data_IF_892836272863
#
_entry.id   IF_892836272863
#
_cell.length_a   1.000
_cell.length_b   1.000
_cell.length_c   1.000
_cell.angle_alpha   90.00
_cell.angle_beta   90.00
_cell.angle_gamma   90.00
#
_symmetry.space_group_name_H-M   'P 1'
#
loop_
_entity.id
_entity.type
_entity.pdbx_description
1 polymer ?
#
# COMPACT_ATOMS: atom_id res chain seq x y z
N UNK A 1 -6.28 -36.52 9.05
CA UNK A 1 -7.43 -36.52 8.09
C UNK A 1 -8.19 -35.16 7.61
N UNK A 2 -8.58 -35.35 6.76
CA UNK A 2 -9.33 -34.09 6.43
C UNK A 2 -11.05 -33.47 6.61
N UNK A 3 -11.45 -32.73 7.42
CA UNK A 3 -12.75 -32.64 8.41
C UNK A 3 -13.64 -32.25 6.93
N UNK A 4 -14.87 -32.84 6.92
CA UNK A 4 -15.61 -32.49 5.96
C UNK A 4 -15.76 -30.85 6.06
N UNK A 5 -15.74 -30.18 6.79
CA UNK A 5 -15.10 -28.12 6.94
C UNK A 5 -14.42 -28.22 5.46
N UNK A 6 -13.16 -29.00 6.01
CA UNK A 6 -12.01 -28.70 4.67
C UNK A 6 -12.04 -29.18 3.35
N UNK A 7 -12.94 -30.34 3.27
CA UNK A 7 -13.00 -30.54 2.07
C UNK A 7 -13.86 -29.53 1.43
N UNK A 8 -15.39 -29.06 2.10
CA UNK A 8 -16.23 -27.92 2.19
C UNK A 8 -15.45 -26.73 1.86
N UNK A 9 -14.14 -26.06 2.07
CA UNK A 9 -13.51 -25.15 1.80
C UNK A 9 -12.67 -25.70 0.39
N UNK A 10 -12.21 -26.79 0.15
CA UNK A 10 -11.41 -26.61 -0.90
C UNK A 10 -12.18 -26.83 -2.41
N UNK A 11 -13.56 -27.44 -1.99
CA UNK A 11 -14.42 -27.06 -3.26
C UNK A 11 -14.61 -25.84 -3.78
N UNK A 12 -15.23 -24.59 -2.27
CA UNK A 12 -15.52 -23.62 -2.62
C UNK A 12 -14.00 -23.16 -3.62
N UNK A 13 -12.91 -23.39 -3.55
CA UNK A 13 -11.57 -22.68 -4.15
C UNK A 13 -11.39 -23.13 -5.52
N UNK A 14 -11.76 -24.70 -5.79
CA UNK A 14 -11.76 -25.66 -6.94
C UNK A 14 -13.21 -25.34 -7.88
N UNK A 15 -14.13 -25.22 -7.56
CA UNK A 15 -15.54 -25.40 -8.14
C UNK A 15 -16.26 -24.42 -8.06
N UNK A 16 -16.36 -23.51 -7.09
CA UNK A 16 -17.15 -22.29 -6.73
C UNK A 16 -15.95 -20.86 -7.40
N UNK A 17 -15.24 -20.83 -6.72
CA UNK A 17 -14.25 -19.58 -8.06
C UNK A 17 -13.71 -19.88 -8.89
N UNK A 18 -13.58 -21.66 -9.17
CA UNK A 18 -13.41 -21.52 -10.38
C UNK A 18 -11.94 -21.79 -10.85
N UNK A 19 -11.21 -21.70 -9.87
CA UNK A 19 -9.53 -21.50 -9.69
C UNK A 19 -8.60 -22.74 -10.10
N UNK A 20 -8.32 -22.23 -11.02
CA UNK A 20 -7.25 -23.95 -11.71
C UNK A 20 -6.36 -24.19 -11.09
N UNK A 21 -5.98 -25.72 -10.70
CA UNK A 21 -5.53 -26.30 -10.03
C UNK A 21 -3.92 -25.60 -9.86
N UNK A 22 -3.39 -24.91 -10.94
CA UNK A 22 -1.76 -23.82 -10.72
C UNK A 22 -2.19 -23.33 -10.56
N UNK A 23 -2.84 -21.95 -10.02
CA UNK A 23 -3.71 -20.94 -9.28
C UNK A 23 -3.92 -21.53 -7.88
N UNK A 24 -4.25 -22.95 -7.86
CA UNK A 24 -4.48 -22.84 -6.36
C UNK A 24 -3.50 -23.30 -5.76
N UNK A 25 -2.18 -23.86 -6.31
CA UNK A 25 -0.50 -24.34 -6.60
C UNK A 25 0.26 -22.85 -5.87
N UNK A 26 0.13 -22.01 -6.70
CA UNK A 26 0.63 -21.01 -6.39
C UNK A 26 0.16 -20.14 -5.31
N UNK A 27 -1.33 -20.06 -5.36
CA UNK A 27 -1.73 -19.48 -4.02
C UNK A 27 -1.37 -20.07 -2.35
N UNK A 28 -2.03 -21.48 -2.44
CA UNK A 28 -0.89 -21.87 -1.19
C UNK A 28 0.61 -22.19 -0.63
N UNK A 29 1.15 -22.05 -2.20
CA UNK A 29 2.65 -21.68 -1.93
C UNK A 29 2.69 -20.39 -1.29
N UNK A 30 2.42 -19.28 -1.65
CA UNK A 30 2.22 -17.53 -1.18
C UNK A 30 1.75 -17.61 -0.09
N UNK A 31 0.74 -18.45 0.66
CA UNK A 31 0.21 -18.70 2.12
C UNK A 31 1.18 -19.31 2.61
N UNK A 32 1.72 -20.05 2.60
CA UNK A 32 2.97 -20.44 3.02
C UNK A 32 4.04 -19.56 3.43
N UNK A 33 4.46 -19.41 2.43
CA UNK A 33 5.81 -18.02 2.80
C UNK A 33 5.61 -17.18 3.36
N UNK A 34 3.85 -16.17 3.80
CA UNK A 34 3.95 -15.45 3.83
C UNK A 34 3.44 -15.93 5.54
N UNK A 35 2.71 -16.61 6.03
CA UNK A 35 2.78 -17.54 7.23
C UNK A 35 4.16 -17.30 7.80
N UNK A 36 5.02 -18.09 7.02
CA UNK A 36 6.27 -18.28 7.87
C UNK A 36 6.92 -17.21 8.12
N UNK A 37 6.78 -16.19 7.12
CA UNK A 37 7.81 -14.70 7.39
C UNK A 37 6.49 -14.36 8.44
N UNK A 38 5.48 -14.20 9.16
CA UNK A 38 4.76 -13.65 10.13
C UNK A 38 5.08 -13.80 11.38
N UNK A 39 4.86 -15.68 11.12
CA UNK A 39 4.58 -16.37 11.96
C UNK A 39 6.08 -17.19 13.09
N UNK A 40 6.77 -17.05 12.20
CA UNK A 40 8.12 -18.13 11.95
C UNK A 40 8.35 -19.34 11.16
N UNK A 41 9.38 -19.80 10.59
CA UNK A 41 9.76 -21.24 10.11
C UNK A 41 8.95 -22.00 10.55
N UNK A 42 8.24 -22.92 9.75
CA UNK A 42 7.80 -23.73 9.67
C UNK A 42 5.97 -24.26 9.95
N UNK A 43 5.58 -22.90 9.89
CA UNK A 43 3.70 -22.22 10.54
C UNK A 43 3.69 -22.36 8.88
N UNK A 44 2.26 -23.00 9.30
CA UNK A 44 1.28 -23.32 7.72
C UNK A 44 -0.05 -22.79 7.96
N UNK A 45 -0.60 -22.03 6.68
CA UNK A 45 -2.02 -21.44 6.86
C UNK A 45 -2.49 -22.36 7.20
N UNK A 46 -3.58 -21.55 8.06
CA UNK A 46 -4.82 -22.71 7.65
C UNK A 46 -6.30 -22.84 6.38
N UNK A 47 -6.30 -23.92 6.42
CA UNK A 47 -7.64 -23.83 5.15
C UNK A 47 -8.49 -22.67 4.76
N UNK A 48 -8.94 -21.84 6.30
CA UNK A 48 -9.66 -20.24 6.21
C UNK A 48 -9.33 -19.68 5.63
N UNK A 49 -7.73 -19.48 5.98
CA UNK A 49 -6.66 -18.05 5.27
C UNK A 49 -6.57 -17.89 4.07
N UNK A 50 -6.40 -19.65 3.48
CA UNK A 50 -6.04 -20.13 2.22
C UNK A 50 -7.49 -19.68 1.72
N UNK A 51 -9.01 -20.00 1.84
CA UNK A 51 -10.13 -19.53 1.57
C UNK A 51 -9.96 -18.14 1.71
N UNK A 52 -9.72 -17.24 1.78
CA UNK A 52 -9.90 -15.69 2.53
C UNK A 52 -9.02 -15.43 1.18
N UNK A 53 -7.88 -16.07 1.36
CA UNK A 53 -6.79 -15.32 0.17
C UNK A 53 -7.35 -16.01 -1.17
N UNK A 54 -7.71 -16.87 -1.40
CA UNK A 54 -8.31 -17.16 -2.80
C UNK A 54 -9.53 -16.37 -3.83
N UNK A 55 -10.28 -16.01 -2.45
CA UNK A 55 -10.63 -15.12 -2.78
C UNK A 55 -10.56 -13.33 -3.27
N UNK A 56 -9.56 -13.24 -2.54
CA UNK A 56 -8.69 -11.76 -2.61
C UNK A 56 -8.17 -11.78 -4.63
N UNK A 57 -7.79 -13.19 -4.53
CA UNK A 57 -6.91 -13.39 -6.23
C UNK A 57 -7.97 -13.86 -7.21
N UNK A 58 -9.09 -13.94 -6.50
CA UNK A 58 -10.50 -13.73 -7.74
C UNK A 58 -11.01 -12.57 -7.93
N UNK A 59 -10.74 -11.74 -6.96
CA UNK A 59 -11.19 -10.61 -6.77
C UNK A 59 -10.26 -9.11 -7.34
N UNK A 60 -9.40 -9.71 -7.67
CA UNK A 60 -8.35 -8.97 -7.78
C UNK A 60 -7.88 -9.31 -9.75
N UNK A 61 -8.56 -10.87 -10.23
CA UNK A 61 -8.22 -11.26 -11.20
C UNK A 61 -7.01 -11.75 -11.65
N UNK A 62 -6.52 -12.32 -10.40
CA UNK A 62 -5.71 -13.39 -10.06
C UNK A 62 -5.98 -14.79 -10.51
N UNK A 63 -6.83 -15.00 -11.51
CA UNK A 63 -7.96 -16.27 -11.40
C UNK A 63 -6.97 -17.11 -12.82
N UNK A 64 -6.41 -16.67 -13.25
CA UNK A 64 -5.56 -17.56 -14.46
C UNK A 64 -4.01 -17.96 -14.03
N UNK A 65 -3.27 -19.13 -14.32
CA UNK A 65 -2.00 -18.91 -14.04
C UNK A 65 -0.84 -17.84 -14.61
N UNK A 66 -1.11 -17.20 -15.62
CA UNK A 66 -0.53 -15.93 -16.17
C UNK A 66 -0.43 -14.85 -15.03
N UNK A 67 -2.23 -14.36 -15.24
CA UNK A 67 -2.41 -13.18 -14.21
C UNK A 67 -2.17 -13.28 -12.77
N UNK A 68 -1.98 -14.92 -11.77
CA UNK A 68 -1.35 -15.25 -10.65
C UNK A 68 0.04 -15.21 -10.92
N UNK A 69 0.53 -15.21 -11.28
CA UNK A 69 2.20 -14.98 -11.66
C UNK A 69 2.34 -13.63 -12.13
N UNK A 70 1.45 -12.77 -12.48
CA UNK A 70 2.41 -11.28 -12.72
C UNK A 70 1.45 -10.64 -11.62
N UNK A 71 1.01 -11.17 -11.27
CA UNK A 71 0.69 -10.45 -9.51
C UNK A 71 1.15 -10.70 -9.16
N UNK A 72 2.25 -11.96 -8.73
CA UNK A 72 2.90 -12.55 -7.58
C UNK A 72 4.27 -11.36 -8.03
N UNK A 73 4.58 -11.82 -9.44
CA UNK A 73 5.87 -10.80 -9.70
C UNK A 73 5.81 -8.78 -9.20
N UNK A 74 4.57 -8.16 -9.51
CA UNK A 74 4.09 -7.43 -9.21
C UNK A 74 4.58 -6.90 -7.40
N UNK A 75 3.57 -7.97 -7.23
CA UNK A 75 3.56 -7.87 -5.27
C UNK A 75 5.32 -7.99 -4.77
N UNK A 76 6.42 -8.87 -5.44
CA UNK A 76 7.59 -9.18 -5.13
C UNK A 76 8.47 -8.16 -5.43
N UNK A 77 8.07 -7.24 -6.44
CA UNK A 77 8.50 -5.96 -6.78
C UNK A 77 8.55 -4.68 -5.91
N UNK A 78 7.03 -4.92 -5.64
CA UNK A 78 6.61 -3.79 -4.61
C UNK A 78 7.22 -4.23 -3.13
N UNK A 79 7.24 -5.18 -3.12
CA UNK A 79 7.77 -5.84 -1.79
C UNK A 79 9.58 -5.51 -1.55
N UNK A 80 10.18 -5.57 -2.48
CA UNK A 80 11.45 -5.31 -2.79
C UNK A 80 12.14 -4.06 -2.53
N UNK A 81 11.07 -3.24 -3.50
CA UNK A 81 11.22 -1.30 -3.36
C UNK A 81 10.74 -1.38 -1.85
N UNK A 82 9.82 -1.60 -1.22
CA UNK A 82 9.51 -1.32 0.23
C UNK A 82 10.96 -1.84 0.89
N UNK A 83 10.92 -2.78 0.91
CA UNK A 83 12.26 -3.28 1.47
C UNK A 83 13.07 -2.38 1.77
N UNK A 84 13.35 -1.84 0.54
CA UNK A 84 14.36 -0.57 0.13
C UNK A 84 13.71 0.74 0.82
N UNK A 85 12.54 1.68 0.48
CA UNK A 85 12.00 2.52 0.72
C UNK A 85 11.95 2.84 2.53
N UNK A 86 11.24 1.09 2.96
CA UNK A 86 11.21 1.28 4.53
C UNK A 86 11.80 2.12 5.71
N UNK A 87 13.38 1.58 5.42
CA UNK A 87 14.51 2.13 6.11
C UNK A 87 14.75 3.56 5.80
N UNK A 88 14.69 3.70 5.14
CA UNK A 88 14.56 5.50 4.41
C UNK A 88 13.74 6.27 5.11
N UNK A 89 12.54 5.31 5.55
CA UNK A 89 10.99 6.62 6.37
C UNK A 89 11.29 6.22 7.42
N UNK A 90 12.45 5.87 7.97
CA UNK A 90 12.56 5.21 9.55
C UNK A 90 11.74 4.68 10.25
N UNK A 91 11.59 3.01 9.14
CA UNK A 91 10.68 2.24 9.44
C UNK A 91 11.99 1.08 9.51
N UNK A 92 12.82 0.35 10.87
CA UNK A 92 13.41 -0.61 10.27
C UNK A 92 13.40 -1.19 11.56
N UNK A 93 13.69 -2.59 11.09
CA UNK A 93 14.11 -4.02 11.82
C UNK A 93 12.38 -4.97 11.32
N UNK A 94 11.84 -4.66 10.34
CA UNK A 94 10.72 -5.59 10.34
C UNK A 94 10.42 -5.62 8.97
N UNK A 95 10.01 -6.33 8.07
CA UNK A 95 9.23 -6.90 6.68
C UNK A 95 8.09 -5.73 6.65
N UNK A 96 7.75 -5.22 5.12
CA UNK A 96 6.62 -4.50 4.69
C UNK A 96 5.37 -4.95 5.35
N UNK A 97 4.63 -4.23 6.36
CA UNK A 97 3.23 -4.40 6.75
C UNK A 97 2.28 -4.35 4.89
N UNK A 98 0.97 -4.94 5.11
CA UNK A 98 0.38 -4.73 3.87
C UNK A 98 -0.12 -3.52 3.39
N UNK A 99 -0.48 -2.96 5.25
CA UNK A 99 -0.94 -1.01 5.19
C UNK A 99 -0.39 -0.13 4.38
N UNK A 100 1.16 -0.39 4.54
CA UNK A 100 2.48 0.17 4.15
C UNK A 100 2.29 -0.24 2.73
N UNK A 101 2.52 -1.39 2.26
CA UNK A 101 2.53 -1.84 1.02
C UNK A 101 1.47 -0.87 -0.27
N UNK A 102 0.41 -1.00 0.90
CA UNK A 102 -0.84 -0.14 -0.57
C UNK A 102 -0.17 1.40 -0.56
N UNK A 103 0.20 1.88 0.14
CA UNK A 103 0.79 3.50 -0.04
C UNK A 103 1.96 3.51 -0.73
N UNK A 104 2.84 2.73 -0.73
CA UNK A 104 4.01 2.45 -1.84
C UNK A 104 3.36 1.65 -3.00
N UNK A 105 2.16 1.06 -3.50
CA UNK A 105 1.68 1.10 -4.14
C UNK A 105 0.69 2.09 -5.05
N UNK A 106 0.22 2.84 -4.01
CA UNK A 106 -0.39 3.83 -4.62
C UNK A 106 0.96 5.22 -5.12
N UNK A 107 1.85 5.58 -4.62
CA UNK A 107 2.67 6.25 -4.62
C UNK A 107 3.66 5.74 -6.07
N UNK A 108 3.96 4.43 -6.41
CA UNK A 108 4.50 3.67 -7.37
C UNK A 108 3.08 3.65 -8.32
N UNK A 109 1.95 3.86 -8.54
CA UNK A 109 1.43 3.73 -9.66
C UNK A 109 0.73 5.67 -9.85
N UNK A 110 1.35 6.57 -8.64
CA UNK A 110 1.70 8.15 -9.24
C UNK A 110 2.64 8.51 -10.28
N UNK A 111 3.91 7.15 -9.83
CA UNK A 111 4.89 7.48 -10.71
C UNK A 111 5.84 8.37 -9.89
N UNK A 112 6.15 8.38 -8.69
CA UNK A 112 6.92 8.96 -7.93
C UNK A 112 8.25 7.91 -8.18
N UNK A 113 9.90 8.83 -8.04
CA UNK A 113 10.85 7.98 -7.78
C UNK A 113 11.40 7.82 -6.29
N UNK A 114 11.93 7.18 -5.58
CA UNK A 114 12.07 6.62 -4.26
C UNK A 114 12.42 8.05 -3.62
N UNK A 115 13.48 9.04 -4.85
CA UNK A 115 14.10 9.94 -3.95
C UNK A 115 12.71 11.28 -3.55
N UNK A 116 11.80 11.52 -4.38
CA UNK A 116 10.67 12.05 -4.60
C UNK A 116 10.02 11.43 -2.99
N UNK A 117 9.99 10.69 -2.77
CA UNK A 117 9.31 9.76 -1.59
C UNK A 117 10.05 10.39 -0.59
N UNK A 118 11.16 9.84 -0.58
CA UNK A 118 12.24 10.81 0.55
C UNK A 118 12.13 11.70 1.28
N UNK A 119 11.93 12.88 0.23
CA UNK A 119 11.64 14.31 0.60
C UNK A 119 10.55 14.36 0.71
N UNK A 120 9.34 13.76 0.56
CA UNK A 120 7.91 13.89 1.16
C UNK A 120 8.26 13.48 2.77
N UNK A 121 9.11 12.40 2.89
CA UNK A 121 9.67 11.93 4.51
C UNK A 121 10.08 13.02 5.47
N UNK A 122 11.42 13.86 4.46
CA UNK A 122 12.00 14.92 5.45
C UNK A 122 11.01 15.95 5.69
N UNK A 123 10.28 16.23 4.82
CA UNK A 123 8.98 17.39 5.05
C UNK A 123 7.69 17.01 5.96
N UNK A 124 7.72 15.63 5.90
CA UNK A 124 6.69 15.31 7.08
C UNK A 124 6.92 14.98 8.48
N UNK A 125 8.57 14.54 8.64
CA UNK A 125 9.26 14.54 10.08
C UNK A 125 9.42 16.08 10.24
N UNK A 126 10.07 16.91 9.63
CA UNK A 126 9.80 18.51 9.58
C UNK A 126 9.11 18.88 10.42
N UNK A 127 7.52 18.74 10.24
CA UNK A 127 6.29 19.14 10.59
C UNK A 127 5.84 18.77 11.56
N UNK A 128 5.61 17.23 11.68
CA UNK A 128 5.12 16.35 12.60
C UNK A 128 5.78 15.56 13.91
N UNK A 129 6.91 15.66 13.15
CA UNK A 129 8.23 15.71 14.32
C UNK A 129 8.34 14.01 14.70
N UNK A 130 7.38 13.01 13.59
CA UNK A 130 7.33 11.71 13.58
C UNK A 130 6.65 11.21 12.29
N UNK A 131 7.52 9.89 11.60
CA UNK A 131 6.45 9.39 11.01
C UNK A 131 5.01 9.42 11.05
N UNK A 132 4.07 10.27 9.86
CA UNK A 132 2.65 10.37 9.47
C UNK A 132 2.36 9.81 8.13
N UNK A 133 1.90 8.35 8.04
CA UNK A 133 1.47 8.17 6.63
C UNK A 133 0.57 8.55 6.29
N UNK A 134 -0.67 9.50 6.95
CA UNK A 134 -1.57 9.87 6.01
C UNK A 134 -1.34 11.33 5.25
N UNK A 135 -0.78 12.31 6.33
CA UNK A 135 0.54 13.21 5.87
C UNK A 135 1.30 13.14 5.13
N UNK A 136 2.29 12.17 4.77
CA UNK A 136 3.12 12.15 3.47
C UNK A 136 2.36 11.53 2.78
N UNK A 137 1.05 10.87 2.66
CA UNK A 137 1.10 10.52 1.53
C UNK A 137 -0.36 12.07 1.01
N UNK A 138 -1.00 12.93 1.54
CA UNK A 138 -1.46 14.30 1.53
C UNK A 138 -0.09 14.90 0.47
N UNK A 139 1.27 14.76 0.96
CA UNK A 139 2.12 16.10 0.38
C UNK A 139 2.40 15.46 -1.16
N UNK A 140 2.38 13.66 -1.57
CA UNK A 140 2.77 13.46 -2.53
C UNK A 140 1.26 13.48 -3.61
N UNK A 141 0.15 13.19 -3.07
CA UNK A 141 -1.09 13.58 -3.65
C UNK A 141 -1.18 14.99 -4.13
N UNK A 142 -0.62 15.68 -3.30
CA UNK A 142 -0.55 17.39 -3.93
C UNK A 142 0.07 17.62 -5.17
N UNK A 143 1.16 17.08 -4.63
CA UNK A 143 2.75 17.02 -6.01
C UNK A 143 2.49 16.46 -7.50
N UNK A 144 1.86 15.09 -7.46
CA UNK A 144 0.85 14.18 -8.68
C UNK A 144 -0.15 15.60 -8.65
N UNK A 145 -0.63 15.98 -7.90
CA UNK A 145 -2.08 17.33 -9.04
C UNK A 145 -1.27 18.15 -9.37
N UNK A 146 0.02 18.27 -9.46
CA UNK A 146 0.59 19.45 -10.06
C UNK A 146 1.82 18.69 -10.95
N UNK A 147 1.75 17.55 -11.05
CA UNK A 147 2.37 16.63 -12.16
C UNK A 147 4.27 16.43 -11.73
N UNK A 148 4.44 16.99 -10.16
CA UNK A 148 5.74 16.92 -9.95
C UNK A 148 5.88 15.56 -9.66
N UNK A 149 6.60 14.86 -10.45
CA UNK A 149 6.97 13.44 -9.81
C UNK A 149 8.36 12.98 -9.31
N UNK A 150 9.39 14.15 -9.58
CA UNK A 150 10.85 14.16 -9.76
C UNK A 150 11.38 15.27 -8.18
N UNK A 151 12.77 14.78 -7.75
CA UNK A 151 13.18 15.79 -6.82
C UNK A 151 12.98 16.88 -7.72
N UNK A 152 13.52 17.39 -8.68
CA UNK A 152 14.25 18.35 -9.66
C UNK A 152 12.59 19.21 -9.89
N UNK A 153 11.23 18.09 -10.14
CA UNK A 153 10.47 19.38 -10.58
C UNK A 153 10.09 20.02 -9.38
N UNK A 154 10.28 19.14 -8.11
CA UNK A 154 9.44 19.63 -7.04
C UNK A 154 10.56 20.75 -6.20
N UNK A 155 12.27 20.99 -6.42
CA UNK A 155 12.84 22.07 -6.30
C UNK A 155 12.59 23.16 -7.02
N UNK A 156 12.46 22.97 -8.22
CA UNK A 156 12.12 23.77 -9.51
C UNK A 156 10.80 24.84 -8.74
N UNK A 157 9.67 24.29 -8.73
CA UNK A 157 8.46 24.63 -8.30
C UNK A 157 8.39 25.32 -6.76
N UNK A 158 9.30 24.80 -5.82
CA UNK A 158 9.87 25.97 -4.79
C UNK A 158 10.38 26.98 -4.78
N UNK A 159 11.63 26.90 -5.50
CA UNK A 159 12.11 28.09 -6.27
C UNK A 159 11.32 28.70 -6.59
N UNK A 160 10.37 28.37 -7.72
CA UNK A 160 9.57 29.83 -8.25
C UNK A 160 9.05 30.58 -7.78
N UNK A 161 8.40 29.53 -6.53
CA UNK A 161 7.17 29.71 -5.67
C UNK A 161 7.95 31.24 -4.39
N UNK A 162 9.27 30.63 -4.39
CA UNK A 162 10.37 31.24 -3.38
C UNK A 162 10.98 33.05 -4.02
N UNK A 163 11.20 32.41 -5.45
CA UNK A 163 10.98 33.80 -6.19
C UNK A 163 10.14 34.83 -6.29
N UNK A 164 8.81 34.56 -6.51
CA UNK A 164 7.30 35.09 -6.75
C UNK A 164 7.06 35.53 -5.58
N UNK A 165 7.69 35.16 -4.29
CA UNK A 165 7.46 35.43 -2.36
C UNK A 165 8.57 36.68 -2.30
N UNK A 166 9.20 37.37 -2.76
CA UNK A 166 10.22 38.93 -2.31
C UNK A 166 10.13 39.47 -3.38
N UNK A 167 10.40 41.06 -2.56
CA UNK A 167 9.69 41.79 -2.27
C UNK A 167 8.64 43.18 -2.03
N UNK A 168 7.41 43.10 -2.16
CA UNK A 168 6.84 43.99 -2.51
C UNK A 168 5.36 44.35 -2.16
N UNK A 169 4.45 43.42 -1.41
CA UNK A 169 3.15 43.47 -1.24
C UNK A 169 2.97 42.81 0.43
N UNK A 170 2.00 43.99 1.12
CA UNK A 170 1.81 43.50 2.54
C UNK A 170 1.69 41.70 2.96
N UNK A 171 1.81 41.57 4.00
CA UNK A 171 1.74 39.59 4.31
C UNK A 171 0.37 39.29 4.59
N UNK A 172 -0.04 39.05 3.38
CA UNK A 172 -1.57 38.10 3.47
C UNK A 172 -1.54 37.08 2.58
N UNK A 173 -0.16 36.85 1.98
CA UNK A 173 -0.35 35.90 1.07
C UNK A 173 0.40 34.64 0.93
N UNK A 174 0.87 34.61 2.30
CA UNK A 174 1.69 33.56 2.78
C UNK A 174 0.83 32.18 2.95
N UNK A 175 -0.36 32.22 2.67
CA UNK A 175 -1.17 31.21 3.44
C UNK A 175 -1.66 30.15 2.06
N UNK A 176 -0.87 29.71 0.95
CA UNK A 176 -0.71 29.02 -0.17
C UNK A 176 -0.16 27.64 0.56
N UNK A 177 0.05 26.80 1.65
CA UNK A 177 0.14 26.31 2.09
C UNK A 177 -1.28 25.77 2.66
N UNK A 178 -2.49 25.67 2.23
CA UNK A 178 -3.90 25.71 3.15
C UNK A 178 -3.77 25.10 4.33
N UNK A 179 -3.48 25.74 5.52
CA UNK A 179 -3.43 24.70 6.90
C UNK A 179 -4.57 24.17 7.77
N UNK A 180 -5.88 24.13 6.78
CA UNK A 180 -7.12 23.65 6.87
C UNK A 180 -7.74 22.48 6.22
N UNK A 181 -6.50 22.18 4.86
CA UNK A 181 -7.47 21.38 4.09
C UNK A 181 -6.13 20.03 4.23
N UNK A 182 -5.33 20.08 4.54
CA UNK A 182 -4.37 18.52 4.82
C UNK A 182 -5.04 17.98 6.56
N UNK A 183 -5.75 18.36 7.64
CA UNK A 183 -6.06 17.47 8.52
C UNK A 183 -7.80 17.24 7.95
N UNK A 184 -8.41 17.34 6.56
CA UNK A 184 -9.21 16.59 6.05
C UNK A 184 -9.11 15.75 5.31
N UNK A 185 -7.94 16.07 4.24
CA UNK A 185 -6.98 15.26 3.61
C UNK A 185 -6.60 13.75 4.47
N UNK A 186 -5.90 14.11 5.21
CA UNK A 186 -5.69 13.11 6.08
C UNK A 186 -6.56 12.32 6.98
N UNK A 187 -7.88 12.61 7.17
CA UNK A 187 -8.81 12.15 8.01
C UNK A 187 -9.88 11.20 6.49
N UNK A 188 -9.47 11.45 5.43
CA UNK A 188 -10.36 11.23 4.14
C UNK A 188 -9.12 9.92 3.62
N UNK A 189 -7.99 10.30 3.91
CA UNK A 189 -6.61 9.13 4.14
C UNK A 189 -6.94 8.08 4.67
N UNK A 190 -7.24 8.52 5.88
CA UNK A 190 -7.57 7.32 7.34
C UNK A 190 -8.67 6.61 7.21
N UNK A 191 -9.49 7.59 7.00
CA UNK A 191 -11.08 6.61 6.30
C UNK A 191 -11.24 6.14 5.61
N UNK A 192 -10.30 6.16 4.29
CA UNK A 192 -9.75 5.53 2.78
C UNK A 192 -9.37 4.14 3.28
N UNK A 193 -8.42 4.11 4.08
CA UNK A 193 -7.54 3.29 4.81
C UNK A 193 -7.90 2.43 5.55
N UNK A 194 -9.45 2.88 6.50
CA UNK A 194 -9.71 2.13 7.75
C UNK A 194 -11.34 1.31 6.72
N UNK A 195 -11.98 2.15 5.86
CA UNK A 195 -13.18 1.64 4.85
C UNK A 195 -12.04 0.22 4.41
N UNK A 196 -10.68 0.58 3.85
CA UNK A 196 -10.00 -0.80 2.87
C UNK A 196 -9.85 -1.68 3.72
N UNK A 197 -9.33 -1.72 4.95
CA UNK A 197 -9.08 -2.79 5.86
C UNK A 197 -10.19 -3.40 6.28
N UNK A 198 -11.42 -2.56 6.75
CA UNK A 198 -12.98 -3.08 6.74
C UNK A 198 -13.39 -3.79 6.16
N UNK A 199 -13.12 -3.32 4.69
CA UNK A 199 -13.68 -4.13 3.55
C UNK A 199 -12.67 -5.60 3.69
N UNK A 200 -11.34 -5.25 3.64
CA UNK A 200 -10.30 -6.54 3.65
C UNK A 200 -10.89 -7.70 4.72
N UNK A 201 -11.60 -6.82 6.06
CA UNK A 201 -11.84 -7.50 6.76
C UNK A 201 -13.16 -7.91 7.27
N UNK A 202 -13.92 -7.50 6.64
CA UNK A 202 -15.67 -8.10 6.76
C UNK A 202 -15.34 -8.72 5.34
N UNK A 203 -14.56 -8.78 3.76
CA UNK A 203 -15.12 -9.84 3.01
C UNK A 203 -14.05 -11.01 3.78
N UNK A 204 -12.99 -11.04 5.06
CA UNK A 204 -12.37 -12.07 5.78
C UNK A 204 -13.26 -12.55 6.79
N UNK A 205 -14.98 -12.17 6.79
CA UNK A 205 -15.80 -12.28 7.99
C UNK A 205 -16.84 -12.59 8.19
N UNK A 206 -17.30 -11.86 6.69
CA UNK A 206 -18.93 -11.69 6.71
C UNK A 206 -19.46 -12.85 6.04
N UNK A 207 -18.77 -13.97 5.83
CA UNK A 207 -19.28 -15.26 5.33
C UNK A 207 -19.41 -16.21 6.26
N UNK A 208 -19.92 -16.44 7.76
CA UNK A 208 -20.20 -17.35 8.52
C UNK A 208 -21.19 -18.34 8.20
#
# INVERSE_FOLDING_TARGET
MLSATDLRILYTVYDYLALPAEVILLLVTWCVLRTEEKYGQGRKPTLPQIRSEAFRWKRRGADTPEAAEEYLRKTAQLRSRGARLLPLLGVAGRGPVEAELKYLEAWADMGFEDEAVRLAYERTVLKKQAMNWPYMNSILKSWHQKGLHTVSQIRQEDSAFRREAAPGRPADAARSAQPGGNDRQAMDDIRWMREFLAREKQDGGEER
#
